data_IF_410680999162
#
_entry.id   IF_410680999162
#
_cell.length_a   1.000
_cell.length_b   1.000
_cell.length_c   1.000
_cell.angle_alpha   90.00
_cell.angle_beta   90.00
_cell.angle_gamma   90.00
#
_symmetry.space_group_name_H-M   'P 1'
#
loop_
_entity.id
_entity.type
_entity.pdbx_description
1 polymer ?
#
# COMPACT_ATOMS: atom_id res chain seq x y z
N UNK A 1 31.94 -41.69 54.58
CA UNK A 1 30.76 -40.60 54.64
C UNK A 1 30.04 -40.45 53.71
N UNK A 2 28.82 -41.24 53.71
CA UNK A 2 27.40 -40.89 53.69
C UNK A 2 26.65 -39.46 53.28
N UNK A 3 25.69 -40.14 51.95
CA UNK A 3 24.37 -40.45 52.34
C UNK A 3 23.80 -39.00 52.77
N UNK A 4 22.73 -38.19 51.81
CA UNK A 4 21.40 -39.20 51.09
C UNK A 4 20.72 -38.34 50.38
N UNK A 5 20.24 -38.81 49.49
CA UNK A 5 18.50 -38.55 49.41
C UNK A 5 17.66 -37.32 49.87
N UNK A 6 16.36 -37.11 49.56
CA UNK A 6 15.52 -37.40 48.90
C UNK A 6 14.30 -36.41 48.05
N UNK A 7 13.47 -36.94 47.18
CA UNK A 7 12.27 -36.35 46.69
C UNK A 7 11.20 -36.09 47.62
N UNK A 8 9.92 -36.04 47.18
CA UNK A 8 8.69 -36.41 46.64
C UNK A 8 8.14 -36.00 45.69
N UNK A 9 7.62 -36.23 44.91
CA UNK A 9 6.70 -37.23 44.80
C UNK A 9 5.21 -36.20 43.73
N UNK A 10 4.71 -36.58 42.31
CA UNK A 10 3.92 -37.43 42.29
C UNK A 10 2.13 -36.82 42.07
N UNK A 11 1.51 -36.60 41.19
CA UNK A 11 0.44 -37.37 40.30
C UNK A 11 -0.09 -37.36 39.32
N UNK A 12 -0.53 -37.30 38.18
CA UNK A 12 -0.89 -38.54 37.05
C UNK A 12 -2.21 -38.95 36.72
N UNK A 13 -2.95 -38.80 35.37
CA UNK A 13 -3.81 -39.69 34.90
C UNK A 13 -4.71 -38.43 34.37
N UNK A 14 -5.04 -38.52 32.90
CA UNK A 14 -5.26 -39.87 32.16
C UNK A 14 -5.82 -39.80 30.62
N UNK A 15 -5.28 -40.85 29.78
CA UNK A 15 -5.87 -41.36 28.55
C UNK A 15 -6.77 -41.94 28.44
N UNK A 16 -7.91 -41.81 27.74
CA UNK A 16 -8.80 -42.52 27.18
C UNK A 16 -9.13 -42.87 25.53
N UNK A 17 -8.81 -43.91 25.05
CA UNK A 17 -9.14 -44.27 23.52
C UNK A 17 -9.92 -44.89 23.72
N UNK A 18 -11.07 -44.76 22.86
CA UNK A 18 -11.85 -45.47 21.84
C UNK A 18 -12.52 -45.67 20.62
N UNK A 19 -11.61 -46.61 19.98
CA UNK A 19 -12.37 -46.82 18.65
C UNK A 19 -13.09 -47.79 18.53
N UNK A 20 -14.28 -47.88 17.25
CA UNK A 20 -14.47 -49.25 16.88
C UNK A 20 -15.06 -48.95 15.45
N UNK A 21 -14.83 -49.65 14.37
CA UNK A 21 -15.56 -50.66 13.32
C UNK A 21 -16.53 -49.79 12.49
N UNK A 22 -16.51 -50.08 11.58
CA UNK A 22 -17.40 -50.22 10.25
C UNK A 22 -17.98 -51.80 10.07
N UNK A 23 -19.14 -51.88 9.43
CA UNK A 23 -20.04 -52.27 8.62
C UNK A 23 -21.12 -52.83 8.53
N UNK A 24 -22.41 -53.28 8.13
CA UNK A 24 -23.20 -51.89 7.22
C UNK A 24 -24.31 -52.56 7.37
N UNK A 25 -25.04 -51.59 6.93
CA UNK A 25 -26.75 -52.03 6.66
C UNK A 25 -28.29 -50.71 7.60
N UNK A 26 -28.54 -50.08 7.26
CA UNK A 26 -29.82 -49.68 7.65
C UNK A 26 -30.13 -48.55 7.52
N UNK A 27 -30.70 -47.86 6.74
CA UNK A 27 -31.36 -46.85 6.20
C UNK A 27 -32.53 -45.89 7.42
N UNK A 28 -31.61 -45.25 7.68
CA UNK A 28 -32.82 -44.14 9.06
C UNK A 28 -32.25 -42.96 9.39
N UNK A 29 -32.71 -41.67 9.57
CA UNK A 29 -32.37 -40.40 9.22
C UNK A 29 -31.56 -40.01 11.01
N UNK A 30 -30.71 -39.16 10.34
CA UNK A 30 -29.33 -38.68 11.12
C UNK A 30 -30.28 -37.50 12.24
N UNK A 31 -29.56 -37.50 13.82
CA UNK A 31 -30.57 -36.48 15.00
C UNK A 31 -29.76 -35.40 14.88
N UNK A 32 -29.87 -34.47 14.91
CA UNK A 32 -29.41 -33.10 15.09
C UNK A 32 -28.67 -33.03 16.62
N UNK A 33 -27.58 -33.10 16.43
CA UNK A 33 -27.03 -32.65 18.05
C UNK A 33 -26.68 -31.22 18.08
N UNK A 34 -27.27 -30.68 19.12
CA UNK A 34 -27.43 -29.51 19.72
C UNK A 34 -26.11 -29.05 20.42
N UNK A 35 -24.82 -28.21 19.94
CA UNK A 35 -23.64 -28.11 20.59
C UNK A 35 -24.37 -27.04 21.56
N UNK A 36 -24.75 -27.44 22.95
CA UNK A 36 -24.64 -26.07 23.66
C UNK A 36 -23.64 -25.19 24.19
N UNK A 37 -23.46 -24.15 24.10
CA UNK A 37 -22.39 -23.61 24.76
C UNK A 37 -22.70 -23.13 26.39
N UNK A 38 -21.37 -23.44 27.06
CA UNK A 38 -21.18 -23.52 28.29
C UNK A 38 -21.27 -21.66 28.63
N UNK A 39 -22.00 -21.11 29.20
CA UNK A 39 -22.20 -19.83 29.73
C UNK A 39 -21.00 -19.82 31.20
N UNK A 40 -19.95 -19.02 30.96
CA UNK A 40 -19.13 -18.62 31.90
C UNK A 40 -19.68 -18.23 32.93
N UNK A 41 -20.25 -18.13 34.10
CA UNK A 41 -20.71 -17.44 35.20
C UNK A 41 -19.34 -17.00 36.18
N UNK A 42 -19.36 -15.56 35.59
CA UNK A 42 -18.07 -14.90 36.87
C UNK A 42 -18.91 -14.98 38.40
N UNK A 43 -18.02 -15.34 39.17
CA UNK A 43 -17.68 -16.02 40.70
C UNK A 43 -18.15 -14.49 41.27
N UNK A 44 -18.90 -14.44 42.33
CA UNK A 44 -19.01 -13.18 43.21
C UNK A 44 -17.66 -13.51 44.26
N UNK A 45 -17.17 -11.39 44.18
CA UNK A 45 -16.26 -11.28 45.20
C UNK A 45 -16.49 -10.65 46.13
N UNK A 46 -16.33 -10.52 48.13
CA UNK A 46 -16.50 -9.86 48.15
C UNK A 46 -16.26 -8.32 48.42
N UNK A 47 -17.54 -7.83 49.28
CA UNK A 47 -16.77 -6.29 49.66
C UNK A 47 -15.79 -5.95 50.71
N UNK A 48 -14.77 -4.54 50.33
CA UNK A 48 -14.18 -3.89 51.73
C UNK A 48 -14.92 -2.87 51.68
N UNK A 49 -14.62 -2.25 53.07
CA UNK A 49 -15.49 -1.16 53.67
C UNK A 49 -14.95 0.51 53.47
N UNK A 50 -15.23 1.48 53.21
CA UNK A 50 -15.01 2.49 53.06
C UNK A 50 -14.04 3.38 53.71
N UNK A 51 -13.39 3.98 53.59
CA UNK A 51 -12.32 4.98 54.02
C UNK A 51 -11.97 6.15 53.33
N UNK A 52 -11.85 7.38 54.02
CA UNK A 52 -11.98 8.63 53.59
C UNK A 52 -10.46 8.90 53.40
N UNK A 53 -9.94 9.42 52.08
CA UNK A 53 -8.92 10.38 51.62
C UNK A 53 -8.44 11.13 51.08
N UNK A 54 -7.88 12.45 51.63
CA UNK A 54 -7.45 14.01 51.81
C UNK A 54 -6.81 13.94 50.44
N UNK A 55 -6.77 15.70 49.62
CA UNK A 55 -6.63 15.71 48.72
C UNK A 55 -5.18 16.26 48.67
N UNK A 56 -4.14 16.30 48.19
CA UNK A 56 -2.69 16.84 48.32
C UNK A 56 -2.81 17.49 46.64
N UNK A 57 -2.23 18.88 47.20
CA UNK A 57 -2.15 19.84 46.80
C UNK A 57 -1.04 19.62 45.40
N UNK A 58 -1.66 20.54 44.15
CA UNK A 58 -1.16 20.41 42.74
C UNK A 58 0.70 20.78 42.69
N UNK A 59 1.69 20.14 42.14
CA UNK A 59 2.96 20.55 42.11
C UNK A 59 3.26 21.44 41.06
N UNK A 60 3.84 22.30 41.51
CA UNK A 60 4.84 23.51 40.65
C UNK A 60 5.83 23.09 40.01
N UNK A 61 5.64 23.39 38.60
CA UNK A 61 6.18 22.29 37.38
C UNK A 61 7.70 23.33 37.31
N UNK A 62 8.73 22.53 37.42
CA UNK A 62 10.03 22.79 37.01
C UNK A 62 10.61 23.52 35.39
N UNK A 63 11.50 24.56 35.71
CA UNK A 63 11.61 25.56 34.39
C UNK A 63 12.19 24.95 33.11
N UNK A 64 12.50 23.64 33.61
CA UNK A 64 13.81 22.70 31.95
C UNK A 64 12.06 22.24 31.56
N UNK A 65 10.91 22.40 31.68
CA UNK A 65 9.94 21.31 30.82
C UNK A 65 9.19 22.73 29.70
N UNK A 66 9.73 24.04 30.33
CA UNK A 66 9.47 25.19 29.78
C UNK A 66 10.07 25.35 28.30
N UNK A 67 11.87 25.04 28.35
CA UNK A 67 12.09 25.33 27.29
C UNK A 67 11.72 23.80 25.99
N UNK A 68 11.56 22.83 26.22
CA UNK A 68 11.08 21.53 25.42
C UNK A 68 9.62 22.25 25.15
N UNK A 69 8.86 22.54 25.37
CA UNK A 69 8.19 22.95 24.79
C UNK A 69 8.16 24.54 23.59
N UNK A 70 8.86 24.81 24.55
CA UNK A 70 9.38 26.35 23.36
C UNK A 70 9.59 25.82 22.12
N UNK A 71 11.04 25.03 22.03
CA UNK A 71 11.26 24.22 21.12
C UNK A 71 10.11 24.10 20.02
N UNK A 72 9.63 23.00 20.70
CA UNK A 72 8.43 22.04 20.40
C UNK A 72 7.77 22.81 19.33
N UNK A 73 7.59 23.89 19.84
CA UNK A 73 6.56 24.92 19.53
C UNK A 73 6.97 25.91 18.13
N UNK A 74 8.10 26.46 18.61
CA UNK A 74 9.02 26.88 17.54
C UNK A 74 8.96 26.06 16.00
N UNK A 75 9.32 24.67 16.73
CA UNK A 75 9.44 23.67 15.03
C UNK A 75 8.24 23.66 14.69
N UNK A 76 7.25 23.22 15.38
CA UNK A 76 5.73 23.78 14.60
C UNK A 76 5.55 24.93 14.01
N UNK A 77 6.16 26.08 14.69
CA UNK A 77 5.04 27.16 13.80
C UNK A 77 6.28 27.47 12.52
N UNK A 78 7.75 26.89 12.70
CA UNK A 78 8.31 27.08 11.33
C UNK A 78 7.50 26.07 10.16
N UNK A 79 7.75 25.14 10.78
CA UNK A 79 6.47 24.05 9.48
C UNK A 79 5.17 24.93 9.45
N UNK A 80 4.42 25.33 9.81
CA UNK A 80 3.60 26.16 9.28
C UNK A 80 3.51 26.96 8.27
N UNK A 81 4.54 28.20 8.55
CA UNK A 81 5.07 29.34 7.68
C UNK A 81 5.64 28.26 6.60
N UNK A 82 6.57 27.37 6.34
CA UNK A 82 7.07 26.59 5.12
C UNK A 82 5.27 25.99 4.05
N UNK A 83 4.61 25.23 5.11
CA UNK A 83 3.73 24.73 4.08
C UNK A 83 2.86 26.55 3.47
N UNK A 84 2.34 26.97 4.64
CA UNK A 84 1.97 28.27 3.73
C UNK A 84 2.89 29.06 2.52
N UNK A 85 3.82 28.95 2.67
CA UNK A 85 5.04 29.74 1.34
C UNK A 85 5.06 28.55 0.41
N UNK A 86 4.92 26.99 0.91
CA UNK A 86 4.96 26.47 -0.75
C UNK A 86 3.47 26.40 -1.35
N UNK A 87 2.82 26.86 -0.93
CA UNK A 87 1.19 26.86 -1.80
C UNK A 87 1.20 27.79 -2.84
N UNK A 88 1.76 29.08 -3.01
CA UNK A 88 1.92 30.08 -4.20
C UNK A 88 2.62 29.65 -4.79
N UNK A 89 3.85 28.80 -4.42
CA UNK A 89 5.29 28.31 -5.59
C UNK A 89 4.28 27.13 -6.34
N UNK A 90 3.33 26.03 -5.75
CA UNK A 90 2.25 25.03 -6.24
C UNK A 90 1.54 25.72 -7.75
N UNK A 91 0.56 26.96 -6.78
CA UNK A 91 -0.07 27.45 -8.14
C UNK A 91 0.20 28.12 -8.90
N UNK A 92 1.56 28.67 -8.75
CA UNK A 92 2.09 30.12 -9.74
C UNK A 92 2.95 28.83 -10.86
N UNK A 93 3.48 27.44 -10.12
CA UNK A 93 3.96 26.75 -11.76
C UNK A 93 2.85 25.97 -11.82
N UNK A 94 1.16 26.03 -11.68
CA UNK A 94 0.25 24.98 -11.62
C UNK A 94 -0.19 26.08 -13.00
N UNK A 95 -0.54 27.77 -12.89
CA UNK A 95 -0.97 28.33 -13.95
C UNK A 95 0.21 29.05 -14.82
N UNK A 96 1.59 28.53 -14.76
CA UNK A 96 2.31 30.04 -15.64
C UNK A 96 2.65 28.48 -16.32
N UNK A 97 3.35 27.84 -15.68
CA UNK A 97 4.53 26.62 -16.46
C UNK A 97 4.02 25.49 -17.12
N UNK A 98 4.26 25.13 -18.29
CA UNK A 98 4.27 23.75 -19.01
C UNK A 98 4.80 23.15 -18.24
N UNK A 99 4.08 21.65 -18.71
CA UNK A 99 4.75 20.50 -18.02
C UNK A 99 5.80 20.25 -18.78
N UNK A 100 7.50 19.78 -18.19
CA UNK A 100 8.42 19.61 -18.44
C UNK A 100 8.45 18.42 -19.17
N UNK A 101 9.74 18.39 -20.36
CA UNK A 101 9.49 16.73 -21.11
C UNK A 101 9.51 15.77 -20.48
N UNK A 102 9.82 15.49 -19.22
CA UNK A 102 9.89 14.31 -18.48
C UNK A 102 8.67 14.26 -17.79
N UNK A 103 7.82 14.81 -17.56
CA UNK A 103 6.56 14.78 -17.24
C UNK A 103 5.83 14.04 -18.38
N UNK A 104 5.71 15.09 -19.53
CA UNK A 104 4.86 14.28 -20.47
C UNK A 104 5.56 12.93 -20.68
N UNK A 105 6.61 12.77 -20.95
CA UNK A 105 6.87 11.03 -20.90
C UNK A 105 6.89 10.41 -20.04
N UNK A 106 6.03 10.47 -18.77
CA UNK A 106 5.57 9.80 -17.45
C UNK A 106 4.51 9.72 -17.75
N UNK A 107 3.69 10.50 -18.41
CA UNK A 107 1.97 10.35 -18.80
C UNK A 107 2.11 9.36 -19.90
N UNK A 108 2.70 9.85 -21.12
CA UNK A 108 3.09 8.90 -22.47
C UNK A 108 3.15 7.40 -22.03
N UNK A 109 4.21 6.99 -21.05
CA UNK A 109 4.67 5.77 -20.75
C UNK A 109 3.03 4.94 -19.97
N UNK A 110 2.54 5.74 -18.87
CA UNK A 110 1.10 5.73 -18.42
C UNK A 110 0.30 5.42 -18.97
N UNK A 111 0.07 5.70 -20.42
CA UNK A 111 -0.82 5.93 -21.38
C UNK A 111 -0.95 4.31 -22.34
N UNK A 112 0.83 4.00 -22.47
CA UNK A 112 1.16 3.05 -23.00
C UNK A 112 0.61 1.36 -21.89
N UNK A 113 1.01 1.86 -20.96
CA UNK A 113 0.91 0.43 -20.40
C UNK A 113 -0.45 0.51 -20.00
N UNK A 114 -1.63 2.02 -20.29
CA UNK A 114 -2.80 1.63 -19.99
C UNK A 114 -3.48 0.45 -21.15
N UNK A 115 -3.63 1.46 -22.28
CA UNK A 115 -3.68 0.64 -23.33
C UNK A 115 -3.16 -1.17 -23.82
N UNK A 116 -2.28 -1.41 -23.48
CA UNK A 116 -1.53 -2.97 -23.04
C UNK A 116 -2.42 -3.74 -22.33
N UNK A 117 -2.84 -2.87 -21.42
CA UNK A 117 -3.87 -3.37 -20.06
C UNK A 117 -5.64 -3.37 -20.75
N UNK A 118 -5.18 -2.91 -21.86
CA UNK A 118 -6.86 -3.48 -22.73
C UNK A 118 -8.52 -1.90 -22.21
N UNK A 119 -7.25 -0.82 -21.85
CA UNK A 119 -8.25 0.39 -21.60
C UNK A 119 -9.04 0.44 -20.60
N UNK A 120 -8.93 -0.27 -19.66
CA UNK A 120 -9.80 -0.29 -18.28
C UNK A 120 -10.01 1.57 -17.48
N UNK A 121 -11.09 1.72 -17.96
CA UNK A 121 -11.59 3.56 -17.50
C UNK A 121 -12.47 2.92 -16.46
N UNK A 122 -12.91 4.20 -15.93
CA UNK A 122 -13.46 5.16 -14.88
C UNK A 122 -14.13 6.39 -15.23
N UNK A 123 -15.50 6.40 -15.21
CA UNK A 123 -15.73 7.84 -15.31
C UNK A 123 -15.77 9.06 -14.20
N UNK A 124 -15.92 10.00 -14.62
CA UNK A 124 -15.77 11.02 -13.28
C UNK A 124 -17.12 10.36 -12.46
N UNK A 125 -18.37 9.75 -12.17
CA UNK A 125 -18.46 9.47 -11.37
C UNK A 125 -18.24 8.27 -10.80
N UNK A 126 -17.19 7.67 -11.10
CA UNK A 126 -16.46 6.46 -10.83
C UNK A 126 -17.19 5.01 -11.09
N UNK A 127 -17.64 5.32 -11.98
CA UNK A 127 -18.29 3.97 -12.80
C UNK A 127 -17.44 3.44 -14.01
N UNK A 128 -17.22 2.42 -13.53
CA UNK A 128 -16.45 1.06 -14.47
C UNK A 128 -17.16 1.05 -16.05
N UNK A 129 -16.58 2.20 -16.14
CA UNK A 129 -17.11 2.09 -17.94
C UNK A 129 -16.77 1.17 -19.29
N UNK A 130 -15.43 0.95 -18.67
CA UNK A 130 -14.22 -0.14 -19.88
C UNK A 130 -13.78 -0.76 -19.02
N UNK A 131 -13.64 -2.34 -19.27
CA UNK A 131 -12.83 -3.43 -18.37
C UNK A 131 -11.82 -3.32 -19.35
N UNK A 132 -10.98 -3.71 -18.42
CA UNK A 132 -9.82 -3.81 -19.58
C UNK A 132 -8.72 -5.32 -19.11
N UNK A 133 -7.49 -5.89 -19.16
CA UNK A 133 -6.98 -7.12 -18.70
C UNK A 133 -6.65 -6.82 -16.93
N UNK A 134 -6.87 -8.02 -16.66
CA UNK A 134 -6.42 -7.96 -15.20
C UNK A 134 -4.77 -8.90 -15.01
N UNK A 135 -4.02 -8.19 -14.25
CA UNK A 135 -3.05 -8.53 -13.69
C UNK A 135 -2.44 -10.18 -13.99
N UNK A 136 -3.73 -10.83 -13.72
CA UNK A 136 -3.34 -11.94 -13.86
C UNK A 136 -3.62 -13.08 -15.29
N UNK A 137 -4.18 -12.16 -16.12
CA UNK A 137 -4.21 -12.30 -17.43
C UNK A 137 -2.67 -13.26 -18.25
N UNK A 138 -3.17 -14.05 -18.36
CA UNK A 138 -2.09 -15.07 -18.98
C UNK A 138 -1.87 -14.69 -20.83
N UNK A 139 -0.63 -15.35 -21.47
CA UNK A 139 -0.19 -15.20 -22.47
C UNK A 139 -1.59 -15.48 -23.77
N UNK A 140 -2.18 -14.68 -24.32
CA UNK A 140 -3.22 -15.22 -25.14
C UNK A 140 -1.93 -15.63 -26.61
N UNK A 141 -2.18 -16.99 -26.57
CA UNK A 141 -1.52 -17.19 -28.25
C UNK A 141 0.18 -17.13 -28.09
N UNK A 142 0.94 -17.75 -28.49
CA UNK A 142 3.02 -17.34 -28.69
C UNK A 142 2.94 -15.66 -29.29
N UNK A 143 1.91 -15.01 -28.18
CA UNK A 143 2.50 -13.63 -29.21
C UNK A 143 3.91 -12.98 -28.11
N UNK A 144 4.73 -12.27 -29.24
CA UNK A 144 5.84 -11.53 -28.61
C UNK A 144 5.55 -10.61 -27.09
N UNK A 145 4.40 -10.06 -27.43
CA UNK A 145 3.56 -8.84 -26.68
C UNK A 145 3.34 -9.98 -25.26
N UNK A 146 4.86 -9.28 -24.10
CA UNK A 146 4.43 -9.56 -22.92
C UNK A 146 2.46 -9.93 -21.78
N UNK A 147 2.57 -10.60 -21.45
CA UNK A 147 0.95 -10.70 -20.51
C UNK A 147 1.22 -9.47 -19.40
N UNK A 148 -0.27 -9.94 -19.48
CA UNK A 148 -0.68 -8.60 -18.00
C UNK A 148 0.90 -8.79 -16.63
N UNK A 149 1.03 -10.03 -16.25
CA UNK A 149 1.31 -10.96 -14.75
C UNK A 149 3.20 -10.53 -15.36
N UNK A 150 3.49 -10.39 -16.54
CA UNK A 150 4.71 -10.28 -16.93
C UNK A 150 5.55 -8.93 -16.93
N UNK A 151 4.66 -8.12 -17.55
CA UNK A 151 4.72 -6.39 -16.97
C UNK A 151 4.81 -5.84 -15.96
N UNK A 152 3.88 -6.37 -15.16
CA UNK A 152 3.88 -6.51 -13.18
C UNK A 152 5.43 -6.64 -12.71
N UNK A 153 6.08 -8.07 -13.42
CA UNK A 153 7.27 -8.87 -13.24
C UNK A 153 8.09 -7.51 -13.44
N UNK A 154 7.88 -6.87 -14.65
CA UNK A 154 8.90 -5.46 -15.04
C UNK A 154 8.74 -4.37 -14.06
N UNK A 155 7.68 -3.96 -13.40
CA UNK A 155 7.67 -2.95 -12.58
C UNK A 155 8.37 -3.16 -11.80
N UNK A 156 7.94 -4.21 -10.93
CA UNK A 156 8.86 -4.51 -9.66
C UNK A 156 10.27 -4.77 -10.02
N UNK A 157 10.55 -5.22 -10.91
CA UNK A 157 12.17 -5.02 -11.25
C UNK A 157 12.92 -3.49 -11.33
N UNK A 158 11.69 -2.42 -11.67
CA UNK A 158 12.29 -0.77 -11.63
C UNK A 158 12.35 -0.70 -10.31
N UNK A 159 11.92 -1.19 -9.12
CA UNK A 159 12.18 -0.59 -7.68
C UNK A 159 13.43 -0.55 -7.00
N UNK A 160 14.25 -1.85 -7.66
CA UNK A 160 15.48 -2.18 -7.11
C UNK A 160 16.11 -2.16 -8.67
N UNK A 161 16.77 -1.57 -9.69
CA UNK A 161 17.50 -2.30 -10.74
C UNK A 161 18.59 -3.06 -10.32
N UNK A 162 18.85 -2.97 -9.20
CA UNK A 162 20.29 -3.64 -9.41
C UNK A 162 20.07 -5.34 -8.71
N UNK A 163 19.45 -5.31 -8.09
CA UNK A 163 19.39 -6.45 -7.60
C UNK A 163 18.20 -7.26 -8.36
N UNK A 164 17.13 -6.53 -9.03
CA UNK A 164 15.97 -7.12 -9.64
C UNK A 164 14.96 -7.71 -8.71
N UNK A 165 15.05 -7.11 -7.67
CA UNK A 165 14.02 -7.83 -6.73
C UNK A 165 12.87 -7.88 -6.69
N UNK A 166 11.84 -9.02 -7.09
CA UNK A 166 10.53 -9.58 -6.61
C UNK A 166 10.48 -9.32 -4.87
N UNK A 167 8.82 -9.19 -5.38
CA UNK A 167 8.29 -9.32 -3.67
C UNK A 167 8.89 -10.14 -3.00
N UNK A 168 9.35 -10.51 -1.60
CA UNK A 168 9.50 -11.83 -0.91
C UNK A 168 8.48 -12.89 -0.54
N UNK A 169 6.81 -12.10 -0.02
CA UNK A 169 5.56 -12.87 0.20
C UNK A 169 5.09 -13.41 -0.79
N UNK A 170 4.48 -14.63 -0.53
CA UNK A 170 3.57 -15.32 -1.58
C UNK A 170 2.52 -15.85 -0.78
N UNK A 171 1.75 -14.87 -0.77
CA UNK A 171 0.22 -15.63 -0.23
C UNK A 171 -0.35 -17.15 -1.10
N UNK A 172 -0.86 -17.99 -0.36
CA UNK A 172 -1.65 -19.20 -0.39
C UNK A 172 -2.74 -19.58 -0.14
N UNK A 173 -3.29 -18.51 0.69
CA UNK A 173 -4.70 -18.84 1.57
C UNK A 173 -4.43 -19.28 2.83
N UNK A 174 -2.96 -19.26 3.03
CA UNK A 174 -2.22 -18.97 4.68
C UNK A 174 -2.97 -18.32 5.37
N UNK A 175 -2.54 -18.49 7.10
CA UNK A 175 -2.50 -17.39 7.98
C UNK A 175 -1.27 -16.14 7.77
N UNK A 176 -0.27 -17.17 7.05
CA UNK A 176 0.90 -15.73 7.16
C UNK A 176 1.52 -16.37 5.60
N UNK A 177 2.30 -15.21 5.13
CA UNK A 177 2.61 -15.58 3.42
C UNK A 177 3.63 -16.43 3.72
N UNK A 178 4.18 -17.26 2.49
CA UNK A 178 5.64 -18.06 2.43
C UNK A 178 6.32 -17.40 1.94
N UNK A 179 8.06 -17.52 2.45
CA UNK A 179 8.74 -16.34 1.62
C UNK A 179 9.54 -17.21 0.25
N UNK A 180 9.55 -16.33 -0.44
CA UNK A 180 9.53 -16.36 -1.91
C UNK A 180 10.75 -16.97 -1.77
N UNK A 181 12.37 -16.79 -1.43
CA UNK A 181 13.38 -17.59 -1.64
C UNK A 181 13.49 -18.68 -1.07
N UNK A 182 12.96 -18.70 0.11
CA UNK A 182 13.16 -20.08 0.76
C UNK A 182 12.09 -21.14 0.16
N UNK A 183 11.36 -20.77 -0.54
CA UNK A 183 10.38 -21.83 -1.07
C UNK A 183 11.36 -22.23 -3.12
N UNK A 184 12.17 -21.02 -3.41
CA UNK A 184 12.73 -21.15 -4.24
C UNK A 184 13.87 -22.25 -4.03
N UNK A 185 14.77 -21.77 -2.81
CA UNK A 185 15.51 -23.22 -2.52
C UNK A 185 14.68 -24.25 -1.97
N UNK A 186 13.91 -24.48 -2.08
CA UNK A 186 13.38 -25.84 -1.74
C UNK A 186 13.02 -26.64 -2.89
N UNK A 187 12.71 -25.58 -3.98
CA UNK A 187 12.45 -26.35 -5.08
C UNK A 187 13.56 -26.72 -5.75
N UNK A 188 14.91 -26.02 -5.56
CA UNK A 188 15.81 -26.36 -6.26
C UNK A 188 16.83 -27.41 -5.17
N UNK A 189 16.69 -28.02 -3.75
CA UNK A 189 16.76 -29.18 -3.26
C UNK A 189 16.07 -30.13 -3.64
N UNK A 190 14.81 -30.14 -4.72
CA UNK A 190 13.69 -31.16 -4.58
C UNK A 190 14.18 -31.31 -6.53
N UNK A 191 15.74 -30.78 -7.55
CA UNK A 191 15.79 -31.13 -8.38
C UNK A 191 16.17 -32.97 -8.30
N UNK A 192 15.66 -33.03 -9.77
CA UNK A 192 16.03 -34.83 -9.98
C UNK A 192 18.00 -34.83 -10.21
N UNK A 193 18.27 -34.18 -10.62
CA UNK A 193 19.90 -34.19 -11.01
C UNK A 193 20.42 -33.75 -9.31
N UNK A 194 20.26 -33.23 -8.61
CA UNK A 194 20.54 -32.82 -6.83
C UNK A 194 20.08 -34.55 -6.52
N UNK A 195 18.79 -35.05 -6.61
CA UNK A 195 18.54 -36.39 -6.02
C UNK A 195 19.17 -37.33 -6.25
N UNK A 196 19.67 -37.33 -7.90
CA UNK A 196 20.15 -38.41 -8.55
C UNK A 196 21.74 -38.44 -7.72
N UNK A 197 22.20 -37.40 -7.16
CA UNK A 197 23.51 -37.04 -7.09
C UNK A 197 23.71 -37.59 -5.57
N UNK A 198 22.87 -37.52 -4.81
CA UNK A 198 22.25 -38.35 -3.38
C UNK A 198 22.03 -40.06 -3.16
N UNK A 199 22.23 -40.62 -4.60
CA UNK A 199 21.85 -41.87 -4.69
C UNK A 199 20.33 -41.99 -4.84
N UNK A 200 19.31 -41.21 -5.33
CA UNK A 200 17.24 -41.30 -5.11
C UNK A 200 17.77 -41.42 -6.76
N UNK A 201 16.76 -42.80 -7.30
CA UNK A 201 16.75 -43.40 -8.28
C UNK A 201 16.34 -42.11 -9.56
N UNK A 202 16.39 -42.31 -10.67
CA UNK A 202 16.80 -41.26 -12.14
C UNK A 202 15.03 -40.94 -12.00
N UNK A 203 14.26 -41.85 -11.86
CA UNK A 203 12.81 -40.92 -12.21
C UNK A 203 12.24 -40.14 -10.87
N UNK A 204 13.22 -39.59 -10.22
CA UNK A 204 12.95 -38.97 -8.54
C UNK A 204 13.17 -37.40 -9.09
N UNK A 205 11.97 -36.84 -8.57
CA UNK A 205 12.30 -35.11 -8.61
C UNK A 205 12.12 -34.61 -9.93
N UNK A 206 12.32 -33.35 -9.45
CA UNK A 206 11.66 -32.06 -10.66
C UNK A 206 12.76 -32.56 -11.45
N UNK A 207 12.10 -32.51 -12.88
CA UNK A 207 13.00 -31.98 -14.16
C UNK A 207 13.19 -30.89 -14.15
N UNK A 208 14.33 -30.48 -14.91
CA UNK A 208 14.41 -29.27 -15.21
C UNK A 208 13.32 -28.26 -16.02
N UNK A 209 12.62 -28.56 -17.04
CA UNK A 209 11.24 -27.50 -17.18
C UNK A 209 10.34 -27.20 -16.20
N UNK A 210 9.77 -28.47 -15.01
CA UNK A 210 8.86 -28.72 -14.13
C UNK A 210 9.65 -27.78 -13.30
N UNK A 211 11.03 -27.67 -12.92
CA UNK A 211 11.44 -26.82 -12.09
C UNK A 211 11.21 -24.67 -12.21
N UNK A 212 11.49 -24.79 -13.43
CA UNK A 212 11.53 -23.75 -14.56
C UNK A 212 9.61 -23.34 -14.32
N UNK A 213 8.96 -24.11 -14.21
CA UNK A 213 7.53 -23.75 -14.17
C UNK A 213 6.88 -23.49 -12.95
N UNK A 214 7.35 -24.04 -12.21
CA UNK A 214 6.84 -23.82 -10.81
C UNK A 214 7.66 -22.48 -10.02
N UNK A 215 9.06 -22.15 -10.24
CA UNK A 215 9.54 -20.51 -9.99
C UNK A 215 8.85 -19.80 -10.78
N UNK A 216 8.42 -20.02 -12.08
CA UNK A 216 7.70 -18.63 -12.50
C UNK A 216 6.51 -18.69 -11.94
N UNK A 217 5.71 -19.76 -11.41
CA UNK A 217 4.51 -19.95 -10.97
C UNK A 217 4.40 -19.31 -10.01
N UNK A 218 5.56 -19.59 -8.71
CA UNK A 218 5.97 -18.87 -7.39
C UNK A 218 6.07 -17.00 -7.62
N UNK A 219 6.91 -17.00 -9.01
CA UNK A 219 7.10 -15.42 -8.99
C UNK A 219 6.26 -14.71 -9.56
N UNK A 220 5.47 -15.00 -10.11
CA UNK A 220 3.94 -14.59 -10.91
C UNK A 220 3.09 -14.56 -9.20
N UNK A 221 2.91 -15.61 -8.62
CA UNK A 221 1.83 -15.36 -7.27
C UNK A 221 2.60 -14.13 -6.42
N UNK A 222 3.94 -14.04 -6.04
CA UNK A 222 4.53 -13.02 -5.26
C UNK A 222 3.98 -10.99 -5.71
N UNK A 223 4.35 -11.58 -7.19
CA UNK A 223 4.10 -9.74 -7.80
C UNK A 223 2.32 -9.43 -7.92
N UNK A 224 2.13 -10.25 -7.78
CA UNK A 224 0.06 -10.27 -8.05
C UNK A 224 -0.33 -10.09 -6.96
N UNK A 225 0.48 -11.05 -5.73
CA UNK A 225 -0.34 -10.88 -4.18
C UNK A 225 0.29 -9.49 -3.76
N UNK A 226 1.30 -9.29 -4.19
CA UNK A 226 1.63 -7.67 -3.25
C UNK A 226 0.89 -6.55 -4.25
N UNK A 227 0.34 -5.57 -3.66
CA UNK A 227 0.11 -4.37 -4.41
C UNK A 227 1.37 -3.51 -5.09
N UNK A 228 1.28 -3.73 -6.52
CA UNK A 228 2.06 -3.08 -7.10
C UNK A 228 1.74 -1.50 -7.80
N UNK A 229 0.82 -1.02 -7.29
CA UNK A 229 0.72 0.50 -7.62
C UNK A 229 1.91 1.78 -8.01
N UNK A 230 2.59 1.03 -6.42
CA UNK A 230 3.92 1.75 -6.23
C UNK A 230 5.26 1.95 -7.13
N UNK A 231 5.44 0.29 -7.34
CA UNK A 231 6.17 -0.41 -8.51
C UNK A 231 5.98 0.26 -9.68
N UNK A 232 4.82 0.46 -10.18
CA UNK A 232 4.22 0.86 -11.22
C UNK A 232 4.73 2.45 -11.55
N UNK A 233 4.87 2.97 -10.73
CA UNK A 233 5.34 4.27 -10.03
C UNK A 233 6.36 4.75 -10.12
N UNK A 234 7.28 3.86 -10.07
CA UNK A 234 8.39 3.65 -9.88
C UNK A 234 9.54 3.41 -11.16
N UNK A 235 8.86 2.72 -11.63
CA UNK A 235 8.50 2.42 -13.18
C UNK A 235 8.55 3.39 -14.37
N UNK A 236 7.38 4.14 -14.58
CA UNK A 236 7.19 5.22 -15.26
C UNK A 236 7.88 6.27 -14.78
N UNK A 237 8.49 6.60 -13.81
CA UNK A 237 9.59 7.25 -13.60
C UNK A 237 11.61 7.03 -14.27
N UNK A 238 11.29 5.81 -14.04
CA UNK A 238 12.45 5.69 -14.83
C UNK A 238 12.27 5.68 -16.50
N UNK A 239 10.98 5.39 -17.04
CA UNK A 239 10.78 5.66 -18.73
C UNK A 239 10.76 7.00 -18.64
N UNK A 240 10.56 7.72 -17.75
CA UNK A 240 10.86 9.40 -17.83
C UNK A 240 11.87 9.56 -17.44
N UNK A 241 13.39 9.21 -17.21
CA UNK A 241 14.62 9.07 -17.23
C UNK A 241 14.99 9.67 -16.06
N UNK A 242 13.89 9.55 -15.23
CA UNK A 242 14.53 9.70 -13.44
C UNK A 242 15.71 9.15 -12.91
N UNK A 243 16.84 9.81 -12.00
CA UNK A 243 17.68 8.92 -11.41
C UNK A 243 17.53 9.10 -10.25
N UNK A 244 18.49 8.37 -9.38
CA UNK A 244 17.73 7.66 -7.45
C UNK A 244 17.90 9.48 -6.87
N UNK A 245 18.92 10.31 -7.26
CA UNK A 245 18.66 11.83 -6.68
C UNK A 245 17.21 12.39 -6.55
N UNK A 246 16.84 12.09 -7.58
CA UNK A 246 15.77 13.05 -8.34
C UNK A 246 14.35 12.49 -7.84
N UNK A 247 14.26 11.05 -7.94
CA UNK A 247 13.17 10.55 -7.50
C UNK A 247 12.94 9.32 -6.47
N UNK A 248 12.28 8.79 -5.69
CA UNK A 248 12.59 7.96 -4.71
C UNK A 248 12.26 6.50 -4.74
N UNK A 249 12.48 5.51 -5.82
CA UNK A 249 12.11 4.35 -6.41
C UNK A 249 11.84 3.57 -5.22
N UNK A 250 10.57 3.65 -4.86
CA UNK A 250 9.92 2.42 -3.95
C UNK A 250 8.86 1.56 -4.36
N UNK A 251 8.38 0.37 -3.56
CA UNK A 251 6.83 -0.10 -3.74
C UNK A 251 5.83 0.50 -2.81
N UNK A 252 6.86 1.29 -1.98
CA UNK A 252 5.88 2.28 -1.32
C UNK A 252 5.50 3.96 -1.63
N UNK A 253 4.15 3.75 -1.99
CA UNK A 253 3.59 5.42 -1.99
C UNK A 253 3.91 6.62 -1.24
N UNK A 254 4.03 5.91 -0.13
CA UNK A 254 4.56 7.19 0.47
C UNK A 254 5.78 7.50 1.07
N UNK A 255 6.58 6.89 0.17
CA UNK A 255 8.57 7.29 0.18
C UNK A 255 8.72 8.29 -0.60
N UNK A 256 8.18 8.41 -1.54
CA UNK A 256 8.21 9.51 -3.32
C UNK A 256 7.45 10.89 -2.61
N UNK A 257 6.35 10.21 -1.76
CA UNK A 257 5.39 11.44 -1.11
C UNK A 257 5.99 11.96 -0.20
N UNK A 258 6.56 11.28 0.81
CA UNK A 258 7.56 11.89 1.45
C UNK A 258 8.64 12.75 1.12
N UNK A 259 9.62 12.33 0.02
CA UNK A 259 10.53 12.71 -0.09
C UNK A 259 10.13 14.28 -1.17
N UNK A 260 8.96 14.33 -1.65
CA UNK A 260 8.18 15.20 -2.39
C UNK A 260 7.91 16.31 -1.51
N UNK A 261 7.40 16.34 -0.02
CA UNK A 261 7.20 17.15 0.97
C UNK A 261 8.38 17.37 1.28
N UNK A 262 9.62 16.49 1.49
CA UNK A 262 10.56 17.29 2.05
C UNK A 262 11.38 18.40 0.80
N UNK A 263 11.41 17.90 -0.76
CA UNK A 263 11.39 18.99 -1.25
C UNK A 263 10.68 20.39 -1.18
N UNK A 264 9.43 20.54 -1.33
CA UNK A 264 8.69 21.13 -1.08
C UNK A 264 9.09 21.83 0.15
N UNK A 265 9.40 21.91 1.04
CA UNK A 265 10.07 22.43 2.26
C UNK A 265 11.37 22.73 1.78
N UNK A 266 12.29 22.39 1.47
CA UNK A 266 13.40 22.90 0.90
C UNK A 266 13.69 23.85 -0.13
N UNK A 267 12.44 23.46 -1.07
CA UNK A 267 12.25 25.02 -2.02
C UNK A 267 11.46 26.18 -1.25
N UNK A 268 10.42 26.09 -0.56
CA UNK A 268 10.24 26.87 -0.09
C UNK A 268 11.10 28.05 1.10
N UNK A 269 12.54 27.57 1.52
CA UNK A 269 13.63 27.97 2.09
C UNK A 269 14.38 28.57 1.21
N UNK A 270 13.87 28.30 -0.05
CA UNK A 270 15.09 28.48 -0.80
C UNK A 270 16.93 27.76 -0.94
N UNK A 271 16.24 26.47 -0.50
CA UNK A 271 16.91 25.60 -0.66
C UNK A 271 17.17 24.57 -1.85
N UNK A 272 18.44 24.71 -2.32
CA UNK A 272 18.31 23.69 -4.10
C UNK A 272 18.10 21.84 -3.25
N UNK A 273 17.45 21.72 -4.20
CA UNK A 273 17.16 19.89 -3.85
C UNK A 273 16.81 19.96 -5.35
N UNK A 274 17.18 18.38 -5.82
CA UNK A 274 18.05 17.72 -7.04
C UNK A 274 16.31 16.80 -7.03
N UNK A 275 15.41 16.35 -6.37
CA UNK A 275 14.15 16.43 -6.35
C UNK A 275 13.12 16.49 -7.30
N UNK A 276 12.69 15.92 -8.55
CA UNK A 276 12.12 16.42 -9.70
C UNK A 276 10.67 17.01 -9.23
N UNK A 277 9.78 16.19 -8.10
CA UNK A 277 8.71 16.70 -7.91
C UNK A 277 8.53 17.20 -6.42
N UNK A 278 7.44 18.17 -5.66
CA UNK A 278 7.02 18.59 -4.83
C UNK A 278 5.62 18.68 -4.51
N UNK A 279 5.26 18.20 -2.89
CA UNK A 279 4.16 18.31 -2.38
C UNK A 279 3.11 19.53 -2.28
N UNK A 280 2.58 19.14 -2.95
CA UNK A 280 1.26 20.50 -3.27
C UNK A 280 -0.27 20.51 -2.72
N UNK A 281 -1.07 21.01 -2.24
CA UNK A 281 -2.34 20.82 -1.63
C UNK A 281 -3.32 20.87 -3.08
N UNK A 282 -3.80 19.46 -3.66
CA UNK A 282 -4.49 18.89 -4.42
C UNK A 282 -5.72 19.75 -4.73
N UNK A 283 -6.45 20.38 -3.40
CA UNK A 283 -7.63 21.62 -3.50
C UNK A 283 -7.43 22.82 -3.44
N UNK A 284 -6.00 22.97 -4.09
CA UNK A 284 -5.77 24.77 -4.39
C UNK A 284 -4.58 24.79 -5.20
N UNK A 285 -4.29 23.43 -5.73
CA UNK A 285 -3.67 23.66 -6.78
C UNK A 285 -3.32 22.54 -8.28
N UNK A 286 -4.02 23.52 -9.00
CA UNK A 286 -4.91 22.70 -10.32
C UNK A 286 -3.94 22.00 -10.77
N UNK A 287 -3.67 20.06 -11.38
CA UNK A 287 -3.20 19.25 -11.64
C UNK A 287 -2.52 20.06 -13.17
N UNK A 288 -1.09 19.31 -13.68
CA UNK A 288 -1.08 19.19 -14.68
C UNK A 288 -0.90 17.94 -15.24
N UNK A 289 -0.73 17.63 -16.99
CA UNK A 289 -0.17 16.48 -17.21
C UNK A 289 0.91 15.68 -16.44
N UNK A 290 1.19 14.69 -16.30
CA UNK A 290 2.62 14.12 -15.56
C UNK A 290 2.82 14.18 -14.15
N UNK A 291 1.94 15.31 -13.56
CA UNK A 291 2.08 15.29 -11.59
C UNK A 291 1.03 14.35 -11.33
N UNK A 292 1.24 13.49 -9.80
CA UNK A 292 0.82 12.63 -9.43
C UNK A 292 -0.51 13.44 -8.19
N UNK A 293 -1.44 12.73 -8.11
CA UNK A 293 -2.85 12.76 -7.93
C UNK A 293 -2.90 11.65 -6.40
N UNK A 294 -2.22 12.47 -5.61
CA UNK A 294 -2.66 10.98 -4.20
C UNK A 294 -3.29 11.04 -3.29
N UNK A 295 -3.67 9.67 -2.80
CA UNK A 295 -4.68 9.83 -1.24
C UNK A 295 -3.92 8.63 -0.24
N UNK A 296 -4.41 9.26 1.12
CA UNK A 296 -3.85 8.18 2.14
C UNK A 296 -5.46 6.99 1.54
N UNK A 297 -4.74 5.25 2.05
CA UNK A 297 -6.04 4.87 1.95
C UNK A 297 -6.28 4.14 3.57
N UNK A 298 -6.92 5.23 4.23
CA UNK A 298 -7.35 4.98 5.94
C UNK A 298 -8.47 5.53 6.27
N UNK A 299 -8.96 4.87 6.76
CA UNK A 299 -10.34 5.15 8.44
C UNK A 299 -10.18 6.62 8.98
N UNK A 300 -8.67 7.15 9.20
CA UNK A 300 -8.41 8.05 9.95
C UNK A 300 -8.56 9.27 9.21
N UNK A 301 -9.67 9.78 9.91
CA UNK A 301 -9.98 11.59 9.07
C UNK A 301 -8.83 12.67 9.27
N UNK A 302 -8.04 12.25 10.14
CA UNK A 302 -6.79 12.40 10.51
C UNK A 302 -5.62 13.11 9.49
N UNK A 303 -6.04 11.87 8.18
CA UNK A 303 -5.00 11.62 7.14
C UNK A 303 -6.07 12.32 5.71
N UNK A 304 -6.72 12.69 5.77
CA UNK A 304 -8.09 13.00 4.77
C UNK A 304 -7.80 14.12 3.81
N UNK A 305 -7.03 14.91 4.20
CA UNK A 305 -6.32 15.81 3.76
C UNK A 305 -4.84 16.45 3.77
N UNK A 306 -3.99 17.35 3.29
CA UNK A 306 -3.63 17.94 3.04
C UNK A 306 -2.37 18.07 3.77
N UNK A 307 -2.98 18.71 5.08
CA UNK A 307 -2.43 18.91 6.23
C UNK A 307 -1.72 17.58 6.87
N UNK A 308 -2.84 17.27 7.15
CA UNK A 308 -3.02 15.88 8.01
C UNK A 308 -2.36 14.82 7.74
N UNK A 309 -1.95 14.37 6.06
CA UNK A 309 -1.61 13.85 5.25
C UNK A 309 -0.02 14.43 5.49
N UNK A 310 0.18 15.60 5.09
CA UNK A 310 1.81 15.82 5.48
C UNK A 310 2.19 16.13 7.05
N UNK A 311 1.82 16.20 7.92
CA UNK A 311 2.34 15.75 9.32
C UNK A 311 3.22 14.68 9.52
N UNK A 312 2.34 13.19 8.60
CA UNK A 312 2.89 12.32 8.83
C UNK A 312 4.21 11.98 8.06
N UNK A 313 4.02 12.40 6.44
CA UNK A 313 4.99 12.24 5.51
C UNK A 313 5.72 13.21 6.16
N UNK A 314 6.02 14.51 6.67
CA UNK A 314 7.06 15.43 7.49
C UNK A 314 7.94 14.55 8.72
N UNK A 315 7.39 13.72 9.32
CA UNK A 315 8.89 12.95 10.41
C UNK A 315 8.15 11.11 9.82
N UNK A 316 7.87 11.21 9.14
CA UNK A 316 8.16 9.70 8.11
C UNK A 316 9.23 9.50 7.18
N UNK A 317 10.53 8.42 7.34
CA UNK A 317 11.68 8.23 6.56
C UNK A 317 11.15 7.03 5.67
N UNK A 318 11.58 7.24 4.49
CA UNK A 318 12.03 6.14 3.28
C UNK A 318 11.85 4.98 4.21
N UNK A 319 11.50 4.17 3.43
CA UNK A 319 11.22 2.78 4.35
C UNK A 319 11.19 2.45 5.53
N UNK A 320 10.28 3.56 6.21
CA UNK A 320 9.98 3.15 7.67
C UNK A 320 8.62 2.99 7.81
N UNK A 321 7.97 2.99 8.49
CA UNK A 321 6.31 2.60 9.17
C UNK A 321 5.34 2.32 7.95
N UNK A 322 4.60 1.67 7.59
CA UNK A 322 4.21 1.55 6.67
C UNK A 322 2.70 2.65 6.71
N UNK A 323 2.39 3.04 5.89
CA UNK A 323 1.59 4.55 5.41
C UNK A 323 0.83 3.74 3.84
N UNK A 324 -0.70 3.16 4.37
CA UNK A 324 -0.96 2.97 3.03
C UNK A 324 -1.27 3.78 2.19
N UNK A 325 -1.19 3.83 1.05
CA UNK A 325 -1.32 5.52 0.07
C UNK A 325 -1.34 4.63 -1.49
N UNK A 326 -2.18 5.79 -2.58
CA UNK A 326 -2.28 5.34 -3.99
C UNK A 326 -1.50 6.35 -4.21
N UNK A 327 -1.38 6.72 -5.14
CA UNK A 327 -1.20 7.81 -6.80
C UNK A 327 -1.65 7.43 -7.84
N UNK A 328 -2.20 8.09 -8.53
CA UNK A 328 -2.62 8.20 -9.85
C UNK A 328 -1.53 8.98 -10.73
N UNK A 329 -1.16 8.84 -11.91
CA UNK A 329 -0.20 9.75 -12.67
C UNK A 329 -1.51 10.79 -13.84
N UNK A 330 -1.64 11.96 -13.58
CA UNK A 330 -2.23 12.93 -14.76
C UNK A 330 -1.76 12.64 -15.89
N UNK A 331 -2.52 12.06 -17.03
CA UNK A 331 -2.47 12.22 -18.30
C UNK A 331 -2.79 12.78 -18.73
N UNK A 332 -4.00 13.83 -18.89
CA UNK A 332 -4.77 14.57 -19.51
C UNK A 332 -5.80 15.69 -18.53
N UNK A 333 -5.52 16.68 -19.12
CA UNK A 333 -6.50 17.89 -18.64
C UNK A 333 -7.13 18.69 -19.26
N UNK A 334 -8.51 19.00 -18.96
CA UNK A 334 -9.47 19.52 -20.15
C UNK A 334 -10.08 21.16 -19.13
N UNK A 335 -10.68 21.53 -19.22
CA UNK A 335 -11.88 22.45 -18.35
C UNK A 335 -12.57 22.38 -17.15
N UNK A 336 -13.01 21.11 -17.20
CA UNK A 336 -13.99 20.46 -16.70
C UNK A 336 -13.66 19.38 -15.78
N UNK A 337 -12.24 18.62 -16.17
CA UNK A 337 -11.63 17.59 -15.32
C UNK A 337 -10.47 17.54 -15.71
N UNK A 338 -9.91 15.56 -15.11
CA UNK A 338 -8.65 15.15 -15.19
C UNK A 338 -9.10 14.04 -15.69
N UNK A 339 -7.85 13.21 -16.80
CA UNK A 339 -7.72 11.67 -16.72
C UNK A 339 -6.17 11.61 -16.12
N UNK A 340 -6.49 10.46 -14.89
CA UNK A 340 -5.39 10.12 -14.11
C UNK A 340 -5.06 8.70 -14.73
N UNK A 341 -4.38 8.12 -14.58
CA UNK A 341 -3.79 6.89 -14.34
C UNK A 341 -3.24 5.51 -13.01
N UNK A 342 -3.86 5.18 -13.02
CA UNK A 342 -2.78 4.59 -11.77
C UNK A 342 -3.01 2.60 -12.22
N UNK A 343 -1.83 2.26 -11.67
CA UNK A 343 -1.35 0.71 -11.75
C UNK A 343 -2.28 0.22 -10.48
N UNK A 344 -2.65 -1.03 -10.83
CA UNK A 344 -3.23 -1.88 -9.83
C UNK A 344 -4.44 -1.75 -9.43
N UNK A 345 -5.38 -0.65 -10.08
CA UNK A 345 -6.37 -0.51 -9.41
C UNK A 345 -7.49 -1.35 -10.17
N UNK A 346 -8.27 -2.38 -9.13
CA UNK A 346 -8.99 -2.51 -9.89
C UNK A 346 -8.26 -4.08 -10.64
N UNK A 347 -7.17 -4.57 -10.31
CA UNK A 347 -6.46 -5.68 -10.60
C UNK A 347 -6.11 -5.22 -12.11
N UNK A 348 -5.90 -4.14 -12.52
CA UNK A 348 -5.40 -3.56 -13.77
C UNK A 348 -4.30 -2.74 -14.04
N UNK A 349 -4.59 -1.59 -14.89
CA UNK A 349 -3.92 -0.55 -14.86
C UNK A 349 -4.91 0.51 -15.76
N UNK A 350 -5.41 1.48 -14.72
CA UNK A 350 -6.94 1.63 -14.72
C UNK A 350 -6.95 3.25 -14.98
N UNK A 351 -7.43 3.78 -16.27
CA UNK A 351 -8.00 5.34 -16.64
C UNK A 351 -9.16 5.58 -15.10
N UNK A 352 -8.71 6.79 -14.33
CA UNK A 352 -9.91 7.30 -13.45
C UNK A 352 -9.65 8.60 -13.84
N UNK A 353 -11.41 9.64 -14.42
CA UNK A 353 -11.74 10.69 -14.78
C UNK A 353 -12.22 11.24 -13.44
N UNK A 354 -11.43 12.66 -12.88
CA UNK A 354 -11.93 13.29 -11.99
C UNK A 354 -11.83 14.73 -12.19
N UNK A 355 -13.56 14.73 -11.77
CA UNK A 355 -14.34 16.72 -12.18
C UNK A 355 -13.78 17.20 -11.26
N UNK A 356 -13.27 18.53 -12.43
CA UNK A 356 -13.02 19.50 -11.52
C UNK A 356 -14.95 20.42 -10.44
N UNK A 357 -14.68 21.40 -9.76
CA UNK A 357 -15.77 22.12 -9.24
C UNK A 357 -16.30 22.89 -10.24
N UNK A 358 -17.69 22.99 -10.82
CA UNK A 358 -18.29 24.08 -11.65
C UNK A 358 -17.63 24.52 -11.90
N UNK A 359 -16.97 25.75 -12.62
CA UNK A 359 -16.14 26.86 -13.08
C UNK A 359 -15.10 27.08 -12.72
N UNK A 360 -14.29 25.73 -11.73
CA UNK A 360 -13.05 26.30 -11.22
C UNK A 360 -11.84 25.19 -12.11
N UNK A 361 -10.78 24.94 -11.46
CA UNK A 361 -10.03 23.98 -12.07
C UNK A 361 -9.71 23.42 -10.86
N UNK A 362 -10.70 23.20 -10.01
CA UNK A 362 -10.24 22.60 -8.41
C UNK A 362 -10.68 21.00 -8.02
N UNK A 363 -10.63 20.23 -7.73
CA UNK A 363 -11.04 19.04 -7.29
C UNK A 363 -12.17 19.39 -6.55
N UNK A 364 -13.19 18.26 -7.69
CA UNK A 364 -14.52 18.76 -6.89
C UNK A 364 -14.54 18.02 -5.63
N UNK A 365 -15.82 19.19 -4.71
CA UNK A 365 -15.59 18.71 -3.42
C UNK A 365 -16.07 17.20 -2.97
N UNK A 366 -16.97 16.74 -3.97
CA UNK A 366 -17.59 15.07 -4.16
C UNK A 366 -16.80 14.09 -3.68
N UNK A 367 -15.17 14.24 -4.14
CA UNK A 367 -14.68 13.23 -4.07
C UNK A 367 -14.16 12.98 -2.61
N UNK A 368 -14.08 14.41 -1.39
CA UNK A 368 -13.78 13.71 0.08
C UNK A 368 -14.52 13.16 0.61
N UNK A 369 -14.31 12.57 1.64
CA UNK A 369 -15.10 12.23 2.52
C UNK A 369 -16.38 13.41 3.43
N UNK A 370 -17.01 12.90 3.59
CA UNK A 370 -18.49 13.95 4.58
C UNK A 370 -19.17 14.28 3.17
N UNK A 371 -19.32 13.92 1.84
CA UNK A 371 -20.10 13.69 0.93
C UNK A 371 -20.85 12.86 0.90
N UNK A 372 -22.32 13.17 2.25
CA UNK A 372 -23.15 11.71 2.45
C UNK A 372 -24.05 12.19 1.43
N UNK A 373 -24.39 10.47 0.66
CA UNK A 373 -25.55 10.64 -0.55
C UNK A 373 -26.67 11.22 -0.29
N UNK A 374 -27.08 11.67 1.06
CA UNK A 374 -27.71 12.10 1.94
C UNK A 374 -28.26 13.89 1.40
N UNK A 375 -27.19 14.19 1.20
CA UNK A 375 -27.16 15.94 0.85
C UNK A 375 -27.18 16.21 -0.71
N UNK A 376 -28.48 16.99 -1.22
CA UNK A 376 -28.86 16.83 -2.29
C UNK A 376 -27.40 17.25 -3.33
N UNK A 377 -26.36 18.09 -2.80
CA UNK A 377 -25.29 17.86 -3.55
C UNK A 377 -24.11 17.31 -3.56
N UNK A 378 -24.34 16.24 -3.12
CA UNK A 378 -23.20 15.57 -2.81
C UNK A 378 -23.32 13.73 -4.17
N UNK A 379 -22.23 14.24 -5.13
CA UNK A 379 -22.23 13.49 -6.48
C UNK A 379 -22.25 11.68 -5.87
N UNK A 380 -22.44 10.54 -5.81
CA UNK A 380 -21.84 9.59 -5.78
C UNK A 380 -21.11 9.29 -6.52
N UNK A 381 -19.84 9.44 -6.24
CA UNK A 381 -18.21 9.16 -6.82
C UNK A 381 -17.77 7.64 -7.04
N UNK A 382 -18.44 6.60 -6.63
CA UNK A 382 -18.46 5.19 -6.75
C UNK A 382 -16.99 4.71 -6.21
N UNK A 383 -16.41 4.17 -6.94
CA UNK A 383 -15.04 3.52 -7.27
C UNK A 383 -13.68 4.69 -6.76
N UNK A 384 -14.18 6.17 -7.07
CA UNK A 384 -13.39 7.32 -7.14
C UNK A 384 -13.53 8.52 -5.87
N UNK A 385 -14.22 7.48 -5.16
CA UNK A 385 -14.54 8.51 -3.82
C UNK A 385 -13.60 8.14 -2.76
N UNK A 386 -12.41 8.56 -2.74
CA UNK A 386 -11.24 8.84 -2.04
C UNK A 386 -10.96 9.92 -1.66
N UNK A 387 -10.23 10.64 -0.18
CA UNK A 387 -9.76 11.56 -0.09
C UNK A 387 -8.52 11.51 -0.62
N UNK A 388 -8.54 12.52 -2.16
CA UNK A 388 -7.59 12.59 -2.84
C UNK A 388 -7.46 14.27 -2.50
N UNK A 389 -6.16 14.56 -1.60
CA UNK A 389 -5.85 15.80 -1.32
C UNK A 389 -4.02 15.87 -1.41
N UNK A 390 -2.99 14.91 -1.84
CA UNK A 390 -1.73 15.63 -2.14
C UNK A 390 -1.72 15.14 -3.66
N UNK A 391 -0.79 16.34 -4.16
CA UNK A 391 -0.95 16.48 -5.55
C UNK A 391 1.18 17.01 -5.46
N UNK A 392 2.05 15.76 -5.97
CA UNK A 392 2.79 16.06 -6.42
C UNK A 392 3.04 16.59 -7.76
N UNK A 393 3.71 18.18 -7.47
CA UNK A 393 3.75 18.21 -8.69
C UNK A 393 5.12 18.22 -9.54
N UNK A 394 5.33 18.28 -10.88
CA UNK A 394 6.73 18.47 -11.65
C UNK A 394 7.35 19.82 -11.10
N UNK A 395 8.19 19.87 -11.12
CA UNK A 395 9.09 21.46 -10.37
C UNK A 395 9.37 22.07 -11.61
#
# INVERSE_FOLDING_TARGET
>A
MAMTNSLPQKVAAGAGACGAHAEPGGVGPLPRRACRVASLRWGQSRRPAKVPVSMPAAPRLLPAFRRWLASAAVALLALSCAAGRAGPLCLDTAVRSAPPPRALALAAAARQEHAAFGGQALDAEGRLIESGYSEAEARRRPSRVPAPWERVMGYWQAVDAQDGRLPTQVAFGAWLPADRGLLRQALDQATAARLQGLGVGPDQGLASHELRALQTAVDRVAVIDTPWSAAFVSWLAREAGLAPREFAFSEAHADYAGAAWQAGLDEAQGLATPYAMRACDLARTPPRVGDLVCHARSDDEGLADFEGLGRILATRRTGGAALPMHCDVVVGVDSASFDAIGGNVLQSVSLRRLAFAPGTRSLDPSYRRGCDAVAPACVDRHMSRQPWSLLLQWR
#
